data_IF_447427844791
#
_entry.id   IF_447427844791
#
_cell.length_a   1.000
_cell.length_b   1.000
_cell.length_c   1.000
_cell.angle_alpha   90.00
_cell.angle_beta   90.00
_cell.angle_gamma   90.00
#
_symmetry.space_group_name_H-M   'P 1'
#
loop_
_entity.id
_entity.type
_entity.pdbx_description
1 polymer ?
#
# COMPACT_ATOMS: atom_id res chain seq x y z
N UNK A 1 9.07 0.39 -6.72
CA UNK A 1 9.87 0.98 -7.32
C UNK A 1 8.98 2.13 -8.12
N UNK A 2 9.68 3.31 -8.70
CA UNK A 2 9.11 4.28 -9.38
C UNK A 2 8.94 5.37 -8.19
N UNK A 3 9.00 5.55 -7.20
CA UNK A 3 8.44 5.95 -5.70
C UNK A 3 9.52 7.45 -5.70
N UNK A 4 8.65 8.71 -5.13
CA UNK A 4 9.91 9.69 -4.86
C UNK A 4 10.60 9.18 -3.76
N UNK A 5 11.54 9.96 -3.85
CA UNK A 5 12.46 9.43 -2.82
C UNK A 5 12.25 10.74 -1.63
N UNK A 6 12.09 10.14 -0.12
CA UNK A 6 11.59 10.29 0.73
C UNK A 6 12.29 11.68 1.15
N UNK A 7 13.85 11.73 1.02
CA UNK A 7 14.51 12.71 1.20
C UNK A 7 14.37 13.90 0.78
N UNK A 8 13.83 13.43 -0.74
CA UNK A 8 13.67 15.02 -1.88
C UNK A 8 13.22 15.91 -0.93
N UNK A 9 13.81 17.03 -0.95
CA UNK A 9 13.00 18.12 0.04
C UNK A 9 11.59 18.50 -0.16
N UNK A 10 11.19 18.65 -1.42
CA UNK A 10 9.73 18.96 -0.93
C UNK A 10 9.16 17.61 -0.09
N UNK A 11 9.42 16.41 0.03
CA UNK A 11 9.07 15.39 0.54
C UNK A 11 8.72 15.27 2.27
N UNK A 12 10.09 15.75 2.52
CA UNK A 12 11.02 16.60 4.16
C UNK A 12 9.77 17.55 4.45
N UNK A 13 9.48 18.20 3.67
CA UNK A 13 8.88 19.69 3.97
C UNK A 13 7.40 19.25 3.98
N UNK A 14 6.86 18.48 3.39
CA UNK A 14 5.66 18.38 3.01
C UNK A 14 4.69 17.10 4.19
N UNK A 15 5.98 16.40 4.89
CA UNK A 15 5.74 15.61 6.00
C UNK A 15 6.04 15.68 7.12
N UNK A 16 6.65 17.80 7.40
CA UNK A 16 6.92 18.10 8.58
C UNK A 16 7.94 16.92 9.30
N UNK A 17 8.98 16.46 8.30
CA UNK A 17 10.20 16.34 9.05
C UNK A 17 9.83 14.69 9.28
N UNK A 18 8.38 14.57 9.55
CA UNK A 18 8.27 12.71 10.18
C UNK A 18 8.74 11.97 9.09
N UNK A 19 9.18 12.18 8.12
CA UNK A 19 10.36 10.75 7.18
C UNK A 19 11.42 10.85 8.17
N UNK A 20 11.78 11.50 8.80
CA UNK A 20 13.01 11.10 9.75
C UNK A 20 12.70 10.13 10.73
N UNK A 21 11.10 10.39 10.92
CA UNK A 21 10.70 9.86 12.57
C UNK A 21 10.64 8.08 12.01
N UNK A 22 10.58 7.90 11.13
CA UNK A 22 9.88 6.17 10.58
C UNK A 22 11.00 5.28 9.68
N UNK A 23 11.22 4.24 10.48
CA UNK A 23 12.12 3.50 9.43
C UNK A 23 11.53 3.08 7.86
N UNK A 24 12.39 3.69 6.67
CA UNK A 24 11.77 3.16 5.85
C UNK A 24 13.46 2.88 4.88
N UNK A 25 13.22 2.50 3.94
CA UNK A 25 14.54 1.63 2.92
C UNK A 25 13.82 1.81 1.30
N UNK A 26 14.27 2.20 0.61
CA UNK A 26 14.66 1.34 -0.86
C UNK A 26 14.53 0.02 -1.43
N UNK A 27 13.96 -0.11 -1.92
CA UNK A 27 13.56 -1.55 -2.78
C UNK A 27 14.87 -1.72 -3.65
N UNK A 28 16.01 -2.73 -3.72
CA UNK A 28 17.06 -2.13 -4.02
C UNK A 28 16.84 -2.90 -5.78
N UNK A 29 17.44 -2.44 -6.57
CA UNK A 29 16.99 -1.95 -8.01
C UNK A 29 17.38 -3.22 -8.69
N UNK A 30 18.30 -4.35 -8.44
CA UNK A 30 18.53 -5.42 -8.49
C UNK A 30 17.05 -5.97 -8.62
N UNK A 31 16.36 -6.24 -7.12
CA UNK A 31 15.30 -7.02 -6.94
C UNK A 31 13.80 -6.22 -7.65
N UNK A 32 13.69 -7.83 -8.77
CA UNK A 32 12.33 -7.22 -9.59
C UNK A 32 11.13 -6.79 -8.97
N UNK A 33 10.55 -6.48 -9.05
CA UNK A 33 9.28 -5.65 -9.07
C UNK A 33 8.05 -5.70 -9.74
N UNK A 34 7.04 -6.49 -9.55
CA UNK A 34 6.62 -6.84 -8.24
C UNK A 34 7.22 -8.65 -7.89
N UNK A 35 7.68 -9.10 -9.06
CA UNK A 35 7.74 -10.40 -8.36
C UNK A 35 8.62 -11.13 -7.35
N UNK A 36 9.95 -10.33 -7.41
CA UNK A 36 10.71 -10.76 -6.35
C UNK A 36 10.48 -9.91 -5.25
N UNK A 37 9.96 -8.69 -5.33
CA UNK A 37 10.05 -7.56 -3.73
C UNK A 37 9.01 -8.33 -2.60
N UNK A 38 7.29 -8.80 -4.15
CA UNK A 38 6.35 -9.31 -3.24
C UNK A 38 6.71 -10.85 -2.42
N UNK A 39 7.48 -11.22 -3.24
CA UNK A 39 7.91 -12.81 -2.94
C UNK A 39 8.62 -12.58 -1.53
N UNK A 40 9.83 -11.43 -2.04
CA UNK A 40 10.05 -11.51 -0.33
C UNK A 40 9.64 -11.38 0.98
N UNK A 41 8.47 -10.36 0.81
CA UNK A 41 7.70 -10.22 2.01
C UNK A 41 6.81 -11.20 2.37
N UNK A 42 6.59 -12.17 1.35
CA UNK A 42 6.10 -13.14 1.84
C UNK A 42 6.91 -14.49 2.52
N UNK A 43 8.28 -14.59 2.29
CA UNK A 43 9.48 -15.03 3.27
C UNK A 43 9.34 -14.41 4.15
N UNK A 44 9.29 -12.68 4.72
CA UNK A 44 9.06 -12.68 6.05
C UNK A 44 7.83 -12.74 6.58
N UNK A 45 7.12 -13.20 5.98
CA UNK A 45 5.70 -13.73 7.14
C UNK A 45 5.16 -12.51 6.95
N UNK A 46 4.77 -11.47 6.01
CA UNK A 46 3.93 -10.83 5.57
C UNK A 46 3.08 -11.00 4.73
N UNK A 47 1.62 -10.96 5.04
CA UNK A 47 0.48 -10.85 3.80
C UNK A 47 0.39 -9.83 3.14
N UNK A 48 0.47 -9.46 1.98
CA UNK A 48 0.04 -8.40 1.00
C UNK A 48 -1.06 -8.37 0.87
N UNK A 49 -1.73 -6.88 1.05
CA UNK A 49 -2.69 -6.43 0.35
C UNK A 49 -2.45 -5.16 -0.64
N UNK A 50 -3.27 -5.14 -1.86
CA UNK A 50 -2.91 -3.95 -3.04
C UNK A 50 -4.22 -3.26 -2.28
N UNK A 51 -4.17 -1.91 -2.02
CA UNK A 51 -4.97 -0.87 -2.20
C UNK A 51 -5.73 -0.89 -3.84
N UNK A 52 -6.52 -1.09 -4.11
CA UNK A 52 -7.04 -1.08 -5.58
C UNK A 52 -8.83 -1.44 -5.67
N UNK A 53 -9.11 -0.57 -6.64
CA UNK A 53 -10.53 -0.47 -7.45
C UNK A 53 -10.82 -1.70 -8.14
N UNK A 54 -11.09 -3.43 -8.12
CA UNK A 54 -11.63 -4.56 -8.99
C UNK A 54 -12.69 -4.77 -8.58
N UNK A 55 -13.27 -5.89 -9.08
CA UNK A 55 -14.19 -6.88 -9.13
C UNK A 55 -13.82 -7.67 -8.15
N UNK A 56 -12.77 -7.88 -7.71
CA UNK A 56 -11.91 -9.34 -6.52
C UNK A 56 -11.75 -8.51 -5.31
N UNK A 57 -11.79 -6.48 -5.10
CA UNK A 57 -11.53 -6.09 -3.94
C UNK A 57 -12.69 -6.09 -2.95
N UNK A 58 -11.80 -6.46 -1.86
CA UNK A 58 -13.09 -6.68 -0.53
C UNK A 58 -12.76 -5.53 0.40
N UNK A 59 -13.75 -4.85 1.15
CA UNK A 59 -13.88 -3.29 1.71
C UNK A 59 -12.56 -3.59 2.87
N UNK A 60 -11.96 -2.66 3.14
CA UNK A 60 -10.85 -2.29 3.68
C UNK A 60 -11.04 -2.56 5.47
N UNK A 61 -12.54 -3.25 5.84
CA UNK A 61 -13.08 -3.14 7.00
C UNK A 61 -13.07 -5.21 7.19
N UNK A 62 -12.69 -5.31 5.97
CA UNK A 62 -13.31 -6.86 5.89
C UNK A 62 -11.99 -7.87 7.25
N UNK A 63 -12.81 -8.56 8.12
CA UNK A 63 -12.07 -9.41 9.08
C UNK A 63 -10.82 -10.29 9.41
N UNK A 64 -10.90 -10.81 7.80
CA UNK A 64 -9.93 -11.39 7.78
C UNK A 64 -8.51 -10.55 7.31
N UNK A 65 -8.45 -9.23 6.86
CA UNK A 65 -7.60 -8.14 6.86
C UNK A 65 -7.18 -8.03 8.21
N UNK A 66 -7.92 -7.75 8.79
CA UNK A 66 -7.36 -7.31 10.56
C UNK A 66 -6.59 -8.25 11.08
N UNK A 67 -7.46 -9.94 10.86
CA UNK A 67 -6.70 -11.09 11.83
C UNK A 67 -5.56 -11.41 11.60
N UNK A 68 -5.17 -10.61 10.62
CA UNK A 68 -3.55 -11.04 9.94
C UNK A 68 -2.25 -10.23 10.73
N UNK A 69 -1.50 -11.29 11.28
CA UNK A 69 -0.11 -10.60 12.22
C UNK A 69 0.15 -10.06 11.69
N UNK A 70 0.82 -9.84 11.00
CA UNK A 70 2.00 -9.02 9.44
C UNK A 70 1.27 -8.34 7.96
N UNK A 71 0.87 -7.23 7.90
CA UNK A 71 0.58 -6.85 6.81
C UNK A 71 1.38 -5.91 5.97
N UNK A 72 1.68 -6.07 4.66
CA UNK A 72 2.10 -5.50 4.04
C UNK A 72 0.94 -4.36 2.57
N UNK A 73 1.03 -3.18 3.34
CA UNK A 73 -0.08 -3.22 2.29
C UNK A 73 0.72 -1.97 1.35
N UNK A 74 -0.08 -2.30 -0.19
CA UNK A 74 0.89 -1.71 -1.61
C UNK A 74 -0.26 -0.55 -2.17
N UNK A 75 0.45 0.21 -2.31
CA UNK A 75 -0.53 1.72 -2.54
C UNK A 75 -0.04 2.07 -4.35
N UNK A 76 -0.60 2.47 -4.78
CA UNK A 76 -0.13 2.86 -6.01
C UNK A 76 -0.23 4.86 -6.45
N UNK A 77 0.23 4.80 -7.37
CA UNK A 77 0.08 6.40 -7.91
C UNK A 77 -1.06 6.78 -7.87
N UNK A 78 -1.31 8.34 -7.72
CA UNK A 78 -2.59 9.18 -7.97
C UNK A 78 -2.65 8.54 -9.83
N UNK A 79 -4.20 8.57 -10.42
CA UNK A 79 -4.22 8.05 -11.31
C UNK A 79 -4.37 6.66 -11.77
N UNK A 80 -3.43 6.18 -12.76
CA UNK A 80 -3.10 5.29 -13.19
C UNK A 80 -3.20 3.91 -11.52
N UNK A 81 -3.07 4.03 -10.49
CA UNK A 81 -2.55 3.20 -9.45
C UNK A 81 -1.89 1.58 -9.27
N UNK A 82 -1.99 0.82 -9.13
CA UNK A 82 -1.25 -0.30 -9.34
C UNK A 82 -1.08 -1.02 -10.67
N UNK A 83 -0.12 -1.25 -11.11
CA UNK A 83 -0.44 -2.43 -12.62
C UNK A 83 -1.21 -3.70 -11.74
N UNK A 84 -1.70 -4.43 -13.06
CA UNK A 84 -2.33 -5.78 -12.67
C UNK A 84 -1.08 -6.67 -12.07
N UNK A 85 0.06 -6.23 -12.89
CA UNK A 85 0.83 -7.78 -11.84
C UNK A 85 0.89 -7.65 -10.31
N UNK A 86 0.91 -6.41 -9.90
CA UNK A 86 1.24 -6.41 -8.84
C UNK A 86 -0.13 -6.70 -7.82
N UNK A 87 -1.02 -5.95 -8.45
CA UNK A 87 -2.93 -6.80 -7.92
C UNK A 87 -2.69 -8.17 -7.71
N UNK A 88 -2.36 -8.70 -9.04
CA UNK A 88 -2.42 -10.37 -9.02
C UNK A 88 -1.63 -10.90 -8.51
N UNK A 89 -0.75 -10.49 -7.41
CA UNK A 89 0.66 -10.99 -6.55
C UNK A 89 0.08 -11.06 -5.15
N UNK A 90 -0.36 -9.90 -4.79
CA UNK A 90 -0.75 -9.71 -3.65
C UNK A 90 -1.96 -10.79 -3.02
N UNK A 91 -1.56 -11.03 -1.95
CA UNK A 91 -2.74 -11.78 -1.41
C UNK A 91 -4.27 -11.29 -1.27
N UNK A 92 -4.20 -10.18 -0.90
CA UNK A 92 -5.28 -9.78 -0.64
C UNK A 92 -5.65 -8.49 -2.08
N UNK A 93 -6.70 -7.57 -2.09
CA UNK A 93 -7.29 -6.72 -2.79
C UNK A 93 -8.08 -5.84 -2.17
N UNK A 94 -8.19 -4.53 -1.71
CA UNK A 94 -9.12 -4.25 -0.63
C UNK A 94 -9.13 -2.48 -1.32
N UNK A 95 -10.53 -2.19 -0.78
CA UNK A 95 -10.95 -0.98 -1.32
C UNK A 95 -11.29 -0.62 -0.36
N UNK A 96 -11.21 0.88 -0.09
CA UNK A 96 -12.21 1.88 0.67
C UNK A 96 -13.54 2.11 -0.28
N UNK A 97 -14.69 1.75 0.54
CA UNK A 97 -15.96 1.87 0.29
C UNK A 97 -16.17 3.37 0.15
N UNK A 98 -16.44 3.85 -1.13
CA UNK A 98 -16.98 5.28 -1.63
C UNK A 98 -18.12 5.44 -2.21
N UNK A 99 -19.35 6.38 -1.66
CA UNK A 99 -20.10 7.18 -1.45
C UNK A 99 -20.06 7.82 -3.18
N UNK A 100 -21.36 8.18 -3.60
CA UNK A 100 -21.53 9.01 -4.58
C UNK A 100 -20.84 8.85 -6.25
N UNK A 101 -20.60 7.61 -6.81
CA UNK A 101 -19.84 7.39 -7.34
C UNK A 101 -18.31 7.91 -7.13
N UNK A 102 -17.82 8.12 -6.21
CA UNK A 102 -16.08 9.01 -6.71
C UNK A 102 -15.54 6.99 -6.21
N UNK A 103 -14.44 7.36 -6.64
CA UNK A 103 -13.87 6.01 -6.83
C UNK A 103 -12.79 5.75 -6.42
N UNK A 104 -12.05 7.04 -6.30
CA UNK A 104 -10.58 6.25 -5.04
C UNK A 104 -10.56 7.97 -4.30
N UNK A 105 -9.36 7.98 -3.26
CA UNK A 105 -8.83 9.11 -2.78
C UNK A 105 -7.65 9.29 -3.18
N UNK A 106 -7.10 10.59 -2.88
CA UNK A 106 -5.79 10.66 -2.74
C UNK A 106 -4.87 9.92 -2.01
N UNK A 107 -3.63 9.45 -2.20
CA UNK A 107 -2.95 8.30 -1.86
C UNK A 107 -2.82 8.84 -0.74
N UNK A 108 -2.69 9.94 -0.13
CA UNK A 108 -2.09 10.07 1.32
C UNK A 108 -3.07 10.04 2.09
N UNK A 109 -4.42 10.33 1.84
CA UNK A 109 -5.53 10.17 2.29
C UNK A 109 -6.17 8.66 2.60
N UNK A 110 -5.80 7.89 1.88
CA UNK A 110 -6.36 6.37 1.48
C UNK A 110 -5.08 5.27 2.21
N UNK A 111 -3.88 5.79 2.23
CA UNK A 111 -2.79 5.28 3.46
C UNK A 111 -3.11 5.99 4.76
N UNK A 112 -3.79 6.65 5.34
CA UNK A 112 -4.39 6.82 6.30
C UNK A 112 -5.68 6.32 6.92
N UNK A 113 -6.14 5.83 6.45
CA UNK A 113 -7.40 5.57 6.27
C UNK A 113 -7.06 3.84 6.37
N UNK A 114 -5.90 3.05 5.70
CA UNK A 114 -5.89 1.85 5.38
C UNK A 114 -4.95 1.47 7.07
N UNK A 115 -3.86 2.76 7.42
CA UNK A 115 -3.42 2.26 8.74
C UNK A 115 -3.98 2.15 9.95
N UNK A 116 -5.50 3.39 9.84
CA UNK A 116 -5.98 3.52 11.24
C UNK A 116 -6.99 2.09 11.07
N UNK A 117 -7.57 1.40 9.63
CA UNK A 117 -8.35 0.44 9.89
C UNK A 117 -8.01 -0.65 10.30
N UNK A 118 -6.53 -0.76 9.68
CA UNK A 118 -5.76 -2.04 9.37
C UNK A 118 -4.98 -2.00 10.72
N UNK A 119 -4.76 -1.59 11.54
CA UNK A 119 -3.95 -1.33 12.74
C UNK A 119 -5.10 -1.89 14.15
N UNK A 120 -6.13 -1.91 14.27
CA UNK A 120 -7.02 -2.43 14.84
C UNK A 120 -7.02 -3.90 15.60
N UNK A 121 -5.99 -3.84 16.08
CA UNK A 121 -5.63 -5.29 16.55
C UNK A 121 -5.82 -5.90 17.57
#
# INVERSE_FOLDING_TARGET
KGCSDPLYRRSVRVSMGTVFQIPWTFVDHTVSWPENGIRQLKELGYKTVAMALTDRSVSIDNQKLISEDKLAVVLGTEGDGLNDATISLCDYTAKIPMAHGVDSLNVAAASAVAFWQLSKR
#
